data_IF_237865331551
#
_entry.id   IF_237865331551
#
_cell.length_a   1.000
_cell.length_b   1.000
_cell.length_c   1.000
_cell.angle_alpha   90.00
_cell.angle_beta   90.00
_cell.angle_gamma   90.00
#
_symmetry.space_group_name_H-M   'P 1'
#
loop_
_entity.id
_entity.type
_entity.pdbx_description
1 polymer ?
#
# COMPACT_ATOMS: atom_id res chain seq x y z
N UNK A 1 -29.60 4.87 21.65
CA UNK A 1 -29.68 4.36 20.42
C UNK A 1 -29.04 5.57 19.24
N UNK A 2 -28.75 6.73 19.04
CA UNK A 2 -28.01 7.15 18.39
C UNK A 2 -26.34 7.19 18.28
N UNK A 3 -26.17 6.99 19.74
CA UNK A 3 -24.93 6.13 19.87
C UNK A 3 -24.16 5.06 19.37
N UNK A 4 -24.84 4.27 19.11
CA UNK A 4 -24.46 3.07 18.77
C UNK A 4 -24.74 2.62 17.25
N UNK A 5 -25.44 3.45 16.19
CA UNK A 5 -25.04 4.02 14.80
C UNK A 5 -24.28 4.42 14.21
N UNK A 6 -23.78 5.64 15.41
CA UNK A 6 -22.19 6.22 15.06
C UNK A 6 -21.35 5.72 15.17
N UNK A 7 -21.26 4.55 16.25
CA UNK A 7 -20.12 3.47 16.65
C UNK A 7 -19.88 2.72 15.61
N UNK A 8 -21.06 1.90 15.09
CA UNK A 8 -20.92 1.35 14.36
C UNK A 8 -20.44 1.78 12.45
N UNK A 9 -20.81 2.56 12.45
CA UNK A 9 -20.81 3.36 11.59
C UNK A 9 -19.21 4.04 11.54
N UNK A 10 -18.73 4.24 12.06
CA UNK A 10 -16.88 4.66 12.66
C UNK A 10 -16.11 3.24 12.48
N UNK A 11 -16.77 2.19 13.23
CA UNK A 11 -15.88 1.04 12.88
C UNK A 11 -15.76 0.35 11.33
N UNK A 12 -17.31 0.26 10.71
CA UNK A 12 -16.80 -0.07 9.36
C UNK A 12 -16.16 1.06 8.60
N UNK A 13 -15.91 1.94 8.78
CA UNK A 13 -15.60 2.73 8.01
C UNK A 13 -13.73 2.84 8.26
N UNK A 14 -13.50 2.57 9.38
CA UNK A 14 -11.93 2.24 9.83
C UNK A 14 -12.03 0.87 9.01
N UNK A 15 -12.53 -0.30 9.55
CA UNK A 15 -12.68 -1.42 8.84
C UNK A 15 -12.19 -1.48 7.10
N UNK A 16 -12.81 -0.55 6.55
CA UNK A 16 -13.18 -0.44 5.26
C UNK A 16 -11.49 0.56 5.14
N UNK A 17 -11.18 1.24 5.45
CA UNK A 17 -9.75 1.75 5.10
C UNK A 17 -8.33 0.91 5.28
N UNK A 18 -8.65 0.46 6.84
CA UNK A 18 -7.33 -0.85 6.66
C UNK A 18 -7.23 -1.67 5.65
N UNK A 19 -8.60 -2.24 5.09
CA UNK A 19 -8.38 -3.66 4.27
C UNK A 19 -8.33 -2.69 2.87
N UNK A 20 -8.32 -1.51 2.68
CA UNK A 20 -7.77 -1.07 1.14
C UNK A 20 -6.06 -0.93 1.81
N UNK A 21 -5.97 -0.22 2.66
CA UNK A 21 -4.36 0.21 2.89
C UNK A 21 -3.49 -1.22 3.33
N UNK A 22 -4.10 -2.36 3.42
CA UNK A 22 -3.54 -3.61 3.65
C UNK A 22 -2.82 -4.28 2.44
N UNK A 23 -4.31 -4.78 1.59
CA UNK A 23 -4.20 -5.22 -0.22
C UNK A 23 -3.64 -4.37 -0.65
N UNK A 24 -3.25 -2.71 -0.66
CA UNK A 24 -2.46 -2.46 -1.39
C UNK A 24 -0.55 -2.21 -0.93
N UNK A 25 -0.69 -2.58 0.45
CA UNK A 25 0.26 -2.83 0.83
C UNK A 25 1.14 -4.13 0.27
N UNK A 26 -0.02 -4.98 0.28
CA UNK A 26 0.66 -6.32 -0.17
C UNK A 26 0.84 -6.29 -1.61
N UNK A 27 0.26 -5.73 -2.22
CA UNK A 27 0.57 -5.82 -3.61
C UNK A 27 1.78 -4.89 -3.80
N UNK A 28 2.08 -3.83 -3.22
CA UNK A 28 3.44 -3.18 -3.47
C UNK A 28 4.60 -4.11 -3.08
N UNK A 29 4.56 -5.17 -1.88
CA UNK A 29 5.30 -5.77 -1.22
C UNK A 29 5.29 -7.22 -2.47
N UNK A 30 4.31 -7.26 -3.36
CA UNK A 30 4.37 -8.36 -4.27
C UNK A 30 4.93 -7.76 -5.45
N UNK A 31 4.73 -6.69 -5.71
CA UNK A 31 5.49 -5.85 -7.15
C UNK A 31 7.24 -5.52 -6.62
N UNK A 32 7.15 -5.41 -5.92
CA UNK A 32 9.15 -5.43 -5.06
C UNK A 32 9.61 -6.30 -5.14
N UNK A 33 8.81 -7.53 -4.86
CA UNK A 33 9.49 -9.09 -4.59
C UNK A 33 9.06 -9.93 -6.32
N UNK A 34 8.84 -9.45 -6.44
CA UNK A 34 8.92 -10.34 -8.21
C UNK A 34 9.82 -9.16 -9.38
N UNK A 35 10.14 -7.92 -8.82
CA UNK A 35 11.42 -7.66 -9.34
C UNK A 35 12.46 -7.89 -8.79
N UNK A 36 12.70 -7.91 -7.55
CA UNK A 36 14.05 -8.95 -7.03
C UNK A 36 14.19 -10.37 -7.12
N UNK A 37 12.98 -10.95 -7.95
CA UNK A 37 13.00 -12.21 -8.35
C UNK A 37 13.77 -12.20 -9.34
N UNK A 38 13.95 -11.55 -10.30
CA UNK A 38 14.19 -11.28 -11.45
C UNK A 38 15.70 -10.99 -11.60
N UNK A 39 16.10 -10.18 -10.61
CA UNK A 39 17.70 -10.31 -10.75
C UNK A 39 18.18 -11.32 -9.91
N UNK A 40 17.39 -11.41 -8.80
CA UNK A 40 18.06 -13.15 -8.40
C UNK A 40 17.37 -14.54 -9.01
N UNK A 41 17.04 -14.35 -10.17
CA UNK A 41 17.53 -15.32 -11.32
C UNK A 41 18.72 -15.80 -12.00
N UNK A 42 19.28 -17.03 -12.40
CA UNK A 42 20.62 -17.11 -13.03
C UNK A 42 20.18 -16.31 -14.18
N UNK A 43 19.84 -15.00 -14.53
CA UNK A 43 20.05 -14.48 -16.05
C UNK A 43 20.96 -14.18 -16.29
N UNK A 44 22.27 -14.55 -15.52
CA UNK A 44 23.44 -13.97 -16.24
C UNK A 44 23.96 -15.35 -17.13
N UNK A 45 23.62 -16.50 -16.80
CA UNK A 45 24.23 -17.91 -17.47
C UNK A 45 23.01 -18.46 -18.91
N UNK A 46 21.81 -17.51 -18.76
CA UNK A 46 21.06 -18.00 -19.82
C UNK A 46 21.34 -17.36 -21.69
N UNK A 47 21.04 -17.91 -22.38
CA UNK A 47 21.06 -17.30 -23.92
C UNK A 47 20.87 -15.66 -23.64
N UNK A 48 21.42 -14.86 -25.09
CA UNK A 48 21.39 -13.60 -25.43
C UNK A 48 19.95 -13.25 -25.28
N UNK A 49 19.23 -14.16 -26.30
CA UNK A 49 17.63 -13.69 -26.41
C UNK A 49 17.55 -13.18 -24.82
N UNK A 50 17.37 -14.33 -24.27
CA UNK A 50 16.49 -14.82 -23.02
C UNK A 50 17.06 -13.37 -21.70
N UNK A 51 18.06 -12.85 -22.16
CA UNK A 51 18.88 -11.41 -21.58
C UNK A 51 18.51 -10.49 -21.73
N UNK A 52 18.35 -10.59 -23.28
CA UNK A 52 17.13 -8.98 -23.18
C UNK A 52 15.96 -9.04 -22.97
N UNK A 53 15.14 -10.40 -22.62
CA UNK A 53 13.66 -10.25 -22.49
C UNK A 53 13.92 -9.89 -20.98
N UNK A 54 14.75 -10.07 -20.06
CA UNK A 54 15.01 -10.06 -18.32
C UNK A 54 15.44 -8.33 -18.51
N UNK A 55 16.12 -7.66 -19.44
CA UNK A 55 16.63 -6.17 -19.53
C UNK A 55 14.74 -5.52 -19.49
N UNK A 56 14.54 -6.01 -20.20
CA UNK A 56 12.77 -5.69 -21.50
C UNK A 56 12.41 -5.40 -19.72
N UNK A 57 12.00 -6.99 -19.18
CA UNK A 57 10.99 -6.85 -18.02
C UNK A 57 11.31 -6.23 -16.55
N UNK A 58 12.69 -5.99 -16.54
CA UNK A 58 13.48 -5.70 -15.09
C UNK A 58 13.15 -4.06 -15.40
N UNK A 59 13.28 -3.28 -16.38
CA UNK A 59 12.48 -1.90 -16.94
C UNK A 59 11.10 -2.10 -16.95
N UNK A 60 10.48 -2.95 -17.21
CA UNK A 60 8.88 -2.54 -17.19
C UNK A 60 8.11 -2.80 -14.98
N UNK A 61 9.26 -3.37 -14.85
CA UNK A 61 8.63 -3.79 -13.08
C UNK A 61 9.34 -3.13 -12.47
N UNK A 62 10.38 -2.27 -12.77
CA UNK A 62 10.56 -0.90 -11.98
C UNK A 62 9.45 0.25 -11.87
N UNK A 63 8.63 0.14 -12.20
CA UNK A 63 7.58 0.69 -12.17
C UNK A 63 6.42 -0.17 -11.09
N UNK A 64 6.70 0.11 -10.05
CA UNK A 64 5.72 -0.21 -9.13
C UNK A 64 4.85 0.21 -8.80
N UNK A 65 3.87 -0.92 -8.87
CA UNK A 65 2.59 -0.86 -8.91
C UNK A 65 1.79 -0.47 -7.20
N UNK A 66 1.55 1.07 -6.75
CA UNK A 66 1.57 1.34 -5.96
C UNK A 66 -0.12 2.47 -6.36
N UNK A 67 -1.29 1.62 -5.11
CA UNK A 67 -2.14 2.27 -5.17
C UNK A 67 -2.72 3.85 -4.23
N UNK A 68 -2.96 4.83 -5.18
CA UNK A 68 -2.61 6.38 -5.02
C UNK A 68 -4.13 6.85 -4.36
N UNK A 69 -4.24 7.01 -3.52
CA UNK A 69 -5.08 8.24 -3.36
C UNK A 69 -5.18 9.13 -4.13
N UNK A 70 -5.85 9.53 -5.28
CA UNK A 70 -5.44 10.77 -6.01
C UNK A 70 -4.27 11.18 -6.17
N UNK A 71 -3.86 12.35 -6.24
CA UNK A 71 -2.37 13.09 -5.79
C UNK A 71 -2.31 13.41 -4.65
N UNK A 72 -2.59 12.67 -3.43
CA UNK A 72 -2.44 13.34 -1.84
C UNK A 72 -2.00 12.39 -1.76
N UNK A 73 -2.11 10.77 -1.56
CA UNK A 73 -1.02 9.87 -0.54
C UNK A 73 -1.19 8.71 -1.57
N UNK A 74 -0.22 7.76 -0.99
CA UNK A 74 0.02 6.06 -1.40
C UNK A 74 -1.16 5.51 -0.44
N UNK A 75 -1.68 4.42 -0.82
CA UNK A 75 -2.72 3.78 0.16
C UNK A 75 -1.82 2.67 0.93
N UNK A 76 -0.94 2.98 2.19
CA UNK A 76 -0.53 2.15 2.79
C UNK A 76 -0.40 2.17 4.03
N UNK A 77 -0.10 1.18 4.81
CA UNK A 77 -0.03 0.37 6.25
C UNK A 77 0.00 2.01 7.14
N UNK A 78 1.17 2.60 6.49
CA UNK A 78 1.98 3.62 7.55
C UNK A 78 1.12 4.81 7.56
N UNK A 79 0.41 5.10 6.17
CA UNK A 79 -0.50 6.24 5.90
C UNK A 79 -1.89 6.27 6.87
N UNK A 80 -2.33 4.62 6.99
CA UNK A 80 -3.41 4.25 8.05
C UNK A 80 -3.06 4.90 9.37
N UNK A 81 -2.06 4.08 9.46
CA UNK A 81 -1.44 4.89 11.13
C UNK A 81 -1.71 5.98 11.05
N UNK A 82 -0.96 6.92 10.13
CA UNK A 82 -1.02 8.49 10.70
C UNK A 82 -2.10 9.10 10.41
N UNK A 83 -3.24 8.26 9.53
CA UNK A 83 -4.64 8.72 9.62
C UNK A 83 -5.54 8.93 10.78
N UNK A 84 -4.76 7.62 11.36
CA UNK A 84 -5.83 6.91 13.02
C UNK A 84 -4.99 7.99 13.95
N UNK A 85 -3.58 8.43 13.98
CA UNK A 85 -3.31 9.19 14.50
C UNK A 85 -3.76 10.60 14.99
N UNK A 86 -3.66 11.32 13.80
CA UNK A 86 -4.30 12.62 13.52
C UNK A 86 -5.55 12.82 14.16
N UNK A 87 -6.28 12.14 13.76
CA UNK A 87 -8.07 11.75 14.04
C UNK A 87 -8.19 11.68 15.52
N UNK A 88 -7.09 11.00 16.11
CA UNK A 88 -7.22 10.87 17.62
C UNK A 88 -6.50 11.71 18.47
N UNK A 89 -5.45 12.53 17.44
CA UNK A 89 -5.16 13.94 18.07
C UNK A 89 -5.87 15.23 18.27
N UNK A 90 -6.70 14.94 16.74
CA UNK A 90 -7.86 16.03 16.95
C UNK A 90 -8.93 15.83 18.24
N UNK A 91 -9.67 14.64 18.19
CA UNK A 91 -10.09 14.11 18.89
C UNK A 91 -9.86 14.56 20.60
N UNK A 92 -8.58 14.33 20.91
CA UNK A 92 -8.19 14.91 22.49
C UNK A 92 -8.00 16.66 22.20
N UNK A 93 -7.81 16.93 21.29
CA UNK A 93 -7.30 18.53 21.40
C UNK A 93 -9.02 19.13 21.39
N UNK A 94 -9.90 18.90 20.84
CA UNK A 94 -11.34 18.99 21.09
C UNK A 94 -12.39 18.51 22.40
N UNK A 95 -11.71 17.13 22.87
CA UNK A 95 -12.48 17.12 23.76
C UNK A 95 -11.64 17.82 25.22
N UNK A 96 -10.07 18.54 25.12
CA UNK A 96 -9.91 19.47 26.24
C UNK A 96 -10.92 20.86 26.53
N UNK A 97 -11.30 21.05 25.69
CA UNK A 97 -12.53 22.43 26.14
C UNK A 97 -13.84 21.93 26.11
#
# INVERSE_FOLDING_TARGET
MQRLWIAEYLMALITQLFLYCWHSNNVLFMSNKVEDGVYSSAWWSQNVRIRRCVVLLSGQLRKQIVFTAGPFTKLTVPTFIAILKGSYSYYTLLSKK
#
